data_IF_991818212490
#
_entry.id   IF_991818212490
#
_cell.length_a   1.000
_cell.length_b   1.000
_cell.length_c   1.000
_cell.angle_alpha   90.00
_cell.angle_beta   90.00
_cell.angle_gamma   90.00
#
_symmetry.space_group_name_H-M   'P 1'
#
loop_
_entity.id
_entity.type
_entity.pdbx_description
1 polymer ?
#
# COMPACT_ATOMS: atom_id res chain seq x y z
N UNK A 1 -6.28 -28.83 -5.93
CA UNK A 1 -5.85 -28.11 -6.90
C UNK A 1 -6.20 -26.84 -6.32
N UNK A 2 -5.36 -26.19 -5.53
CA UNK A 2 -5.21 -24.96 -4.98
C UNK A 2 -4.80 -23.81 -5.75
N UNK A 3 -5.63 -23.50 -6.32
CA UNK A 3 -5.71 -22.20 -7.48
C UNK A 3 -5.72 -20.67 -6.40
N UNK A 4 -5.29 -21.00 -5.16
CA UNK A 4 -5.37 -19.72 -4.22
C UNK A 4 -4.33 -19.36 -3.19
N UNK A 5 -2.85 -20.14 -3.71
CA UNK A 5 -1.72 -20.33 -3.58
C UNK A 5 -0.45 -19.59 -3.95
N UNK A 6 -0.79 -19.37 -5.43
CA UNK A 6 0.25 -18.53 -6.15
C UNK A 6 0.40 -17.43 -5.47
N UNK A 7 2.07 -17.48 -5.67
CA UNK A 7 2.37 -15.90 -5.38
C UNK A 7 2.30 -14.58 -6.16
N UNK A 8 2.17 -15.02 -7.45
CA UNK A 8 1.50 -14.59 -8.56
C UNK A 8 0.15 -13.89 -8.41
N UNK A 9 -0.89 -14.72 -7.49
CA UNK A 9 -2.21 -14.53 -7.78
C UNK A 9 -2.08 -13.45 -6.34
N UNK A 10 -1.51 -13.67 -5.29
CA UNK A 10 -1.32 -12.60 -4.01
C UNK A 10 -0.79 -11.36 -4.90
N UNK A 11 -0.23 -11.53 -4.96
CA UNK A 11 0.49 -10.12 -5.65
C UNK A 11 -0.19 -9.27 -6.56
N UNK A 12 -1.17 -9.98 -7.43
CA UNK A 12 -1.68 -9.52 -8.14
C UNK A 12 -3.08 -8.56 -7.64
N UNK A 13 -3.66 -9.52 -6.42
CA UNK A 13 -4.57 -9.05 -5.62
C UNK A 13 -4.33 -7.79 -4.96
N UNK A 14 -2.70 -7.71 -4.03
CA UNK A 14 -2.73 -6.89 -3.97
C UNK A 14 -1.99 -5.26 -4.81
N UNK A 15 -1.89 -5.43 -5.92
CA UNK A 15 -1.66 -4.46 -7.21
C UNK A 15 -3.11 -3.97 -7.41
N UNK A 16 -4.16 -4.78 -7.57
CA UNK A 16 -5.36 -4.30 -7.96
C UNK A 16 -6.10 -3.36 -6.31
N UNK A 17 -6.08 -4.12 -5.69
CA UNK A 17 -6.40 -3.12 -4.34
C UNK A 17 -5.88 -1.90 -4.41
N UNK A 18 -4.34 -1.42 -4.66
CA UNK A 18 -3.89 -0.25 -4.36
C UNK A 18 -4.64 0.39 -5.48
N UNK A 19 -4.57 0.07 -6.66
CA UNK A 19 -5.26 0.62 -7.90
C UNK A 19 -6.50 1.37 -7.46
N UNK A 20 -7.55 0.58 -6.74
CA UNK A 20 -8.63 0.63 -6.26
C UNK A 20 -8.95 1.77 -5.69
N UNK A 21 -7.64 1.49 -4.55
CA UNK A 21 -7.88 2.61 -3.92
C UNK A 21 -7.23 3.67 -3.94
N UNK A 22 -6.39 4.02 -4.83
CA UNK A 22 -5.70 5.34 -5.67
C UNK A 22 -6.84 5.86 -6.20
N UNK A 23 -7.42 5.29 -7.16
CA UNK A 23 -9.02 6.12 -7.80
C UNK A 23 -9.73 6.70 -6.91
N UNK A 24 -10.25 5.61 -5.75
CA UNK A 24 -11.76 6.37 -4.59
C UNK A 24 -10.43 7.59 -4.13
N UNK A 25 -9.10 7.47 -3.84
CA UNK A 25 -9.07 8.64 -3.08
C UNK A 25 -8.91 9.71 -4.13
N UNK A 26 -8.06 9.43 -5.69
CA UNK A 26 -8.47 10.76 -6.10
C UNK A 26 -9.48 10.93 -6.68
N UNK A 27 -10.29 10.53 -6.10
CA UNK A 27 -11.95 11.36 -6.75
C UNK A 27 -12.12 11.87 -5.64
N UNK A 28 -11.93 11.37 -4.16
CA UNK A 28 -12.84 12.05 -2.97
C UNK A 28 -12.11 12.83 -3.17
N UNK A 29 -10.46 13.43 -3.15
CA UNK A 29 -10.08 14.62 -3.28
C UNK A 29 -10.07 15.73 -3.97
N UNK A 30 -10.19 15.25 -5.17
CA UNK A 30 -10.63 16.28 -5.90
C UNK A 30 -12.84 16.53 -5.84
N UNK A 31 -13.22 15.76 -5.10
CA UNK A 31 -14.70 16.16 -4.77
C UNK A 31 -14.51 16.91 -3.48
N UNK A 32 -13.68 17.31 -2.60
CA UNK A 32 -13.28 17.90 -1.43
C UNK A 32 -12.50 18.84 -1.57
N UNK A 33 -12.12 19.65 -2.73
CA UNK A 33 -10.94 20.42 -3.17
C UNK A 33 -11.29 22.21 -2.53
N UNK A 34 -12.79 22.17 -2.24
CA UNK A 34 -13.45 23.26 -2.01
C UNK A 34 -13.57 23.51 -0.83
N UNK A 35 -13.77 22.47 0.19
CA UNK A 35 -13.47 22.31 2.31
C UNK A 35 -12.14 21.93 2.43
N UNK A 36 -11.39 22.69 3.33
CA UNK A 36 -10.09 22.27 4.09
C UNK A 36 -10.59 21.16 4.92
N UNK A 37 -11.28 21.27 5.47
CA UNK A 37 -12.23 20.30 6.95
C UNK A 37 -12.69 19.04 6.07
N UNK A 38 -13.25 19.06 5.34
CA UNK A 38 -13.61 17.65 4.17
C UNK A 38 -12.90 16.93 3.71
N UNK A 39 -11.44 18.09 3.05
CA UNK A 39 -10.35 17.50 2.54
C UNK A 39 -9.59 16.45 3.22
N UNK A 40 -9.56 17.35 4.94
CA UNK A 40 -8.77 16.81 6.01
C UNK A 40 -9.33 15.19 6.05
N UNK A 41 -10.95 15.42 6.27
CA UNK A 41 -11.89 14.02 7.14
C UNK A 41 -11.55 13.17 6.03
N UNK A 42 -11.67 13.57 4.48
CA UNK A 42 -11.06 12.42 3.51
C UNK A 42 -9.63 11.58 3.20
N UNK A 43 -9.00 12.55 4.07
CA UNK A 43 -7.08 12.41 4.05
C UNK A 43 -7.00 11.04 4.63
N UNK A 44 -8.02 11.51 5.91
CA UNK A 44 -7.53 10.53 7.28
C UNK A 44 -8.68 9.43 6.83
N UNK A 45 -9.50 8.99 6.49
CA UNK A 45 -10.44 8.26 5.83
C UNK A 45 -9.32 7.42 4.89
N UNK A 46 -9.25 7.68 4.11
CA UNK A 46 -8.68 7.62 2.53
C UNK A 46 -7.36 6.59 3.27
N UNK A 47 -6.63 7.08 3.46
CA UNK A 47 -5.29 6.81 4.46
C UNK A 47 -5.75 5.61 5.37
N UNK A 48 -6.43 5.21 6.53
CA UNK A 48 -7.01 4.44 7.40
C UNK A 48 -7.57 3.54 6.40
N UNK A 49 -8.14 3.61 5.29
CA UNK A 49 -8.84 2.69 4.92
C UNK A 49 -7.77 1.89 4.08
N UNK A 50 -6.50 2.11 3.49
CA UNK A 50 -5.91 2.23 2.52
C UNK A 50 -4.44 1.00 3.46
N UNK A 51 -4.59 2.01 4.60
CA UNK A 51 -3.90 1.18 5.43
C UNK A 51 -4.26 -0.40 6.22
N UNK A 52 -5.61 -0.14 6.69
CA UNK A 52 -6.35 -0.78 7.08
C UNK A 52 -6.17 -2.57 5.98
N UNK A 53 -7.20 -2.04 4.63
CA UNK A 53 -7.36 -3.24 3.66
C UNK A 53 -5.91 -4.04 3.28
N UNK A 54 -4.52 -3.12 3.05
CA UNK A 54 -3.54 -3.96 2.78
C UNK A 54 -3.02 -4.88 4.08
N UNK A 55 -3.15 -3.93 5.26
CA UNK A 55 -2.84 -4.49 6.42
C UNK A 55 -3.44 -6.07 6.44
N UNK A 56 -4.60 -5.72 6.24
CA UNK A 56 -5.67 -6.98 6.85
C UNK A 56 -5.25 -8.40 5.70
N UNK A 57 -5.06 -7.60 4.22
CA UNK A 57 -4.82 -8.58 3.33
C UNK A 57 -3.49 -9.70 3.89
N UNK A 58 -2.56 -8.62 3.97
CA UNK A 58 -0.91 -9.21 4.13
C UNK A 58 -1.22 -10.06 5.62
N UNK A 59 -2.06 -9.51 6.25
CA UNK A 59 -2.11 -11.03 7.67
C UNK A 59 -2.56 -12.21 7.12
N UNK A 60 -4.03 -11.87 6.42
CA UNK A 60 -4.41 -12.99 6.04
C UNK A 60 -3.21 -13.39 4.90
N UNK A 61 -2.68 -13.63 4.84
CA UNK A 61 -1.28 -14.48 3.76
C UNK A 61 -0.53 -14.79 4.46
N UNK A 62 -0.13 -14.10 5.61
CA UNK A 62 1.03 -14.32 6.80
C UNK A 62 0.63 -15.18 7.19
N UNK A 63 -0.56 -15.28 7.94
CA UNK A 63 -1.45 -16.48 8.33
C UNK A 63 -1.81 -17.72 8.02
N UNK A 64 -1.82 -17.49 6.51
CA UNK A 64 -1.97 -19.23 5.69
C UNK A 64 -0.39 -19.38 5.50
N UNK A 65 0.71 -18.57 5.78
CA UNK A 65 1.59 -19.31 5.37
C UNK A 65 2.00 -19.98 6.78
N UNK A 66 1.78 -19.70 7.76
CA UNK A 66 2.12 -19.94 9.07
C UNK A 66 1.26 -21.13 9.38
N UNK A 67 0.12 -21.70 8.59
CA UNK A 67 -0.81 -22.68 8.79
C UNK A 67 0.25 -23.61 7.96
N UNK A 68 0.55 -23.51 7.03
CA UNK A 68 1.40 -24.25 5.87
C UNK A 68 3.25 -24.48 6.56
N UNK A 69 3.29 -23.56 7.10
CA UNK A 69 4.59 -24.13 7.83
C UNK A 69 4.45 -25.08 9.24
N UNK A 70 3.28 -24.93 9.55
CA UNK A 70 3.21 -26.12 11.36
C UNK A 70 2.80 -27.13 10.54
N UNK A 71 2.66 -27.23 9.20
CA UNK A 71 2.03 -28.45 8.58
C UNK A 71 2.80 -29.18 7.43
N UNK A 72 4.74 -28.71 8.19
CA UNK A 72 5.39 -28.73 7.59
C UNK A 72 5.35 -28.99 5.76
N UNK A 73 4.84 -28.29 5.23
CA UNK A 73 4.65 -27.80 3.87
C UNK A 73 5.29 -26.50 3.43
N UNK A 74 6.11 -25.78 4.05
CA UNK A 74 6.14 -24.33 3.51
C UNK A 74 6.71 -24.27 4.70
N UNK A 75 8.38 -23.01 4.22
CA UNK A 75 9.58 -22.99 5.01
C UNK A 75 9.36 -21.52 5.40
N UNK A 76 9.32 -20.83 6.31
CA UNK A 76 9.19 -18.98 6.44
C UNK A 76 10.27 -18.39 5.75
N UNK A 77 10.15 -17.68 4.42
CA UNK A 77 10.47 -17.24 3.47
C UNK A 77 10.60 -15.27 4.22
N UNK A 78 11.23 -14.60 5.10
CA UNK A 78 11.41 -13.38 5.64
C UNK A 78 11.30 -12.42 4.66
N UNK A 79 12.05 -12.59 3.08
CA UNK A 79 11.92 -12.15 1.96
C UNK A 79 10.82 -11.76 0.89
N UNK A 80 9.88 -13.05 1.46
CA UNK A 80 8.70 -13.04 0.89
C UNK A 80 7.61 -11.72 0.73
N UNK A 81 7.60 -11.27 1.85
CA UNK A 81 6.42 -10.11 1.76
C UNK A 81 6.93 -8.73 1.34
N UNK A 82 8.29 -8.66 1.46
CA UNK A 82 9.18 -7.22 0.39
C UNK A 82 9.06 -7.72 -0.96
N UNK A 83 9.18 -8.57 -1.36
CA UNK A 83 9.35 -9.00 -2.71
C UNK A 83 7.89 -8.50 -3.23
N UNK A 84 7.03 -9.10 -2.68
CA UNK A 84 5.34 -9.20 -3.06
C UNK A 84 5.73 -7.39 -3.16
N UNK A 85 5.84 -6.54 -2.20
CA UNK A 85 5.52 -5.31 -2.08
C UNK A 85 6.20 -4.68 -3.05
N UNK A 86 7.71 -5.00 -2.96
CA UNK A 86 8.59 -4.19 -4.13
C UNK A 86 8.28 -4.57 -5.41
N UNK A 87 7.42 -5.50 -6.07
CA UNK A 87 6.05 -5.90 -7.48
C UNK A 87 5.05 -4.99 -7.48
N UNK A 88 4.36 -5.00 -6.60
CA UNK A 88 2.95 -4.30 -6.22
C UNK A 88 3.42 -2.80 -6.46
N UNK A 89 4.53 -2.30 -5.88
CA UNK A 89 4.89 -1.17 -5.88
C UNK A 89 6.10 -0.35 -6.77
N UNK A 90 6.54 -1.45 -7.62
CA UNK A 90 7.21 -0.89 -8.73
C UNK A 90 7.02 0.48 -9.56
N UNK A 91 5.94 0.55 -10.15
CA UNK A 91 5.23 1.44 -10.71
C UNK A 91 5.46 2.62 -9.98
N UNK A 92 5.14 2.69 -8.62
CA UNK A 92 5.06 3.71 -7.27
C UNK A 92 6.50 4.27 -7.29
N UNK A 93 7.52 3.20 -7.21
CA UNK A 93 9.12 3.51 -7.12
C UNK A 93 9.36 4.40 -8.33
N UNK A 94 9.13 3.41 -9.57
CA UNK A 94 9.68 4.01 -10.46
C UNK A 94 9.49 5.63 -10.62
N UNK A 95 7.88 5.93 -10.68
CA UNK A 95 7.22 7.16 -10.75
C UNK A 95 8.15 8.02 -9.81
N UNK A 96 8.07 7.67 -7.92
CA UNK A 96 8.80 8.93 -7.59
C UNK A 96 10.21 9.36 -7.80
N UNK A 97 11.16 8.02 -8.54
CA UNK A 97 12.67 8.03 -8.82
C UNK A 97 12.55 8.99 -9.94
N UNK A 98 11.28 8.71 -10.69
CA UNK A 98 11.40 9.99 -12.37
C UNK A 98 11.37 11.19 -11.83
N UNK A 99 10.30 11.51 -10.66
CA UNK A 99 10.03 12.67 -9.73
C UNK A 99 11.27 13.54 -9.55
N UNK A 100 12.64 12.56 -9.18
CA UNK A 100 13.98 13.12 -9.05
C UNK A 100 14.54 14.13 -10.36
N UNK A 101 14.54 13.42 -11.41
CA UNK A 101 14.60 14.43 -12.87
C UNK A 101 14.56 15.73 -12.95
N UNK A 102 13.28 16.11 -11.49
CA UNK A 102 13.01 17.72 -11.88
C UNK A 102 14.37 18.45 -10.64
N UNK A 103 15.08 17.71 -10.21
CA UNK A 103 16.75 18.28 -9.27
C UNK A 103 17.71 18.35 -10.86
N UNK A 104 17.26 18.22 -11.88
CA UNK A 104 18.07 18.30 -13.01
C UNK A 104 17.90 19.91 -13.60
N UNK A 105 18.71 20.68 -13.44
CA UNK A 105 18.30 21.89 -14.10
C UNK A 105 18.45 21.67 -15.69
N UNK A 106 17.62 20.87 -16.17
CA UNK A 106 17.19 20.34 -17.27
C UNK A 106 15.86 20.39 -17.91
N UNK A 107 15.54 21.02 -19.30
CA UNK A 107 13.93 21.45 -19.46
C UNK A 107 13.39 19.97 -20.07
N UNK A 108 14.16 18.87 -20.42
CA UNK A 108 13.50 17.38 -20.82
C UNK A 108 13.56 17.10 -19.36
N UNK A 109 14.32 16.66 -18.64
CA UNK A 109 14.31 16.28 -17.55
C UNK A 109 12.89 16.81 -16.28
N UNK A 110 13.25 18.00 -16.37
CA UNK A 110 11.75 19.12 -16.18
C UNK A 110 10.45 18.47 -16.25
N UNK A 111 10.15 18.31 -17.51
CA UNK A 111 8.56 17.76 -18.37
C UNK A 111 8.76 16.42 -17.80
N UNK A 112 9.95 15.26 -17.76
CA UNK A 112 9.53 14.27 -17.31
C UNK A 112 8.87 13.66 -16.15
N UNK A 113 9.61 14.73 -15.17
CA UNK A 113 9.27 14.76 -13.90
C UNK A 113 7.90 15.64 -13.77
N UNK A 114 7.58 16.64 -14.13
CA UNK A 114 6.20 16.72 -14.44
C UNK A 114 4.95 15.68 -14.91
N UNK A 115 5.09 15.01 -15.74
CA UNK A 115 4.79 14.42 -15.72
C UNK A 115 4.51 13.07 -15.18
N UNK A 116 5.56 12.64 -14.60
CA UNK A 116 5.85 11.14 -13.34
C UNK A 116 4.87 11.98 -12.16
N UNK A 117 5.11 13.33 -11.39
CA UNK A 117 4.42 13.65 -10.54
C UNK A 117 2.88 13.43 -10.80
N UNK A 118 1.91 14.15 -11.88
CA UNK A 118 1.17 13.77 -12.18
C UNK A 118 0.35 12.08 -12.19
N UNK A 119 1.37 11.69 -12.69
CA UNK A 119 1.07 9.51 -12.69
C UNK A 119 1.00 9.41 -11.22
N UNK A 120 1.76 9.53 -10.09
CA UNK A 120 2.28 9.80 -9.08
C UNK A 120 0.78 10.45 -8.43
N UNK A 121 0.23 11.23 -8.25
CA UNK A 121 -1.00 11.72 -8.19
C UNK A 121 -2.34 10.79 -8.08
N UNK A 122 -2.53 10.08 -9.17
CA UNK A 122 -3.00 9.68 -9.28
C UNK A 122 -2.62 7.60 -8.92
N UNK A 123 -1.71 7.60 -8.68
CA UNK A 123 -1.33 6.16 -8.07
C UNK A 123 -1.41 5.74 -6.82
N UNK A 124 -1.17 7.42 -6.31
CA UNK A 124 -1.40 7.14 -4.87
C UNK A 124 -2.20 8.47 -4.18
N UNK A 125 -3.34 8.38 -4.73
CA UNK A 125 -4.89 9.20 -4.69
C UNK A 125 -4.71 9.24 -3.60
N UNK A 126 -5.26 7.91 -2.65
CA UNK A 126 -5.28 7.71 -1.41
C UNK A 126 -4.50 8.98 -0.07
N UNK A 127 -3.29 9.01 -0.89
CA UNK A 127 -2.30 10.12 -0.33
C UNK A 127 -2.14 11.23 -0.31
N UNK A 128 -3.44 11.58 -1.55
CA UNK A 128 -2.79 12.55 -2.20
C UNK A 128 -3.65 13.69 -1.49
N UNK A 129 -4.70 13.71 -0.59
CA UNK A 129 -5.36 14.62 0.41
C UNK A 129 -3.91 15.47 1.34
N UNK A 130 -3.19 14.22 1.89
CA UNK A 130 -2.35 14.74 2.98
C UNK A 130 -1.63 15.28 2.08
N UNK A 131 -0.95 14.97 1.40
CA UNK A 131 0.53 15.89 0.47
C UNK A 131 0.15 16.95 0.06
N UNK A 132 -1.23 17.31 0.05
CA UNK A 132 -1.83 18.64 -0.78
C UNK A 132 -2.07 19.42 0.75
N UNK A 133 -2.24 18.81 1.41
CA UNK A 133 -2.35 19.81 2.80
C UNK A 133 -1.18 19.99 3.41
N UNK A 134 -0.11 19.60 3.16
CA UNK A 134 1.31 19.96 3.42
C UNK A 134 1.93 20.77 2.75
N UNK A 135 1.11 20.58 1.71
CA UNK A 135 2.11 21.73 0.74
C UNK A 135 3.21 21.11 -0.23
N UNK A 136 3.60 19.71 0.11
CA UNK A 136 4.55 19.20 -0.67
C UNK A 136 3.94 18.53 -2.20
N UNK A 137 3.15 18.47 -2.95
CA UNK A 137 2.58 17.87 -4.02
C UNK A 137 3.73 18.38 -4.77
N UNK A 138 4.98 19.13 -4.81
CA UNK A 138 6.33 19.50 -5.30
C UNK A 138 7.34 18.77 -5.25
N UNK A 139 7.08 18.51 -4.01
CA UNK A 139 8.76 17.88 -3.44
C UNK A 139 8.83 16.35 -3.88
N UNK A 140 9.37 16.06 -5.13
CA UNK A 140 10.22 14.86 -5.75
C UNK A 140 10.06 13.60 -4.37
N UNK A 141 10.55 13.90 -3.09
CA UNK A 141 11.22 12.82 -2.12
C UNK A 141 9.67 12.68 -1.55
N UNK A 142 8.32 13.30 -1.63
CA UNK A 142 7.14 12.57 -0.67
C UNK A 142 6.90 11.44 -1.34
N UNK A 143 6.92 11.59 -2.67
CA UNK A 143 6.23 10.53 -3.45
C UNK A 143 7.43 8.93 -2.98
N UNK A 144 8.71 8.96 -2.83
CA UNK A 144 9.77 7.66 -2.50
C UNK A 144 8.89 7.68 -1.16
N UNK A 145 8.88 8.53 -0.16
CA UNK A 145 8.45 8.44 1.37
C UNK A 145 6.95 7.72 1.34
N UNK A 146 5.72 8.02 0.85
CA UNK A 146 4.57 7.26 0.57
C UNK A 146 5.10 5.68 -0.18
N UNK A 147 5.68 5.83 -1.40
CA UNK A 147 6.27 4.05 -1.72
C UNK A 147 6.57 2.96 -0.71
N UNK A 148 7.41 3.93 0.42
CA UNK A 148 8.28 3.32 1.45
C UNK A 148 7.48 3.10 2.39
N UNK A 149 6.57 3.47 2.88
CA UNK A 149 5.47 3.84 3.72
C UNK A 149 4.53 2.17 3.45
N UNK A 150 3.86 2.26 2.26
CA UNK A 150 3.29 1.40 1.67
C UNK A 150 4.12 -0.16 1.73
N UNK A 151 5.22 -0.40 1.65
CA UNK A 151 6.14 -1.51 1.59
C UNK A 151 5.98 -2.03 3.07
N UNK A 152 6.65 -0.83 3.98
CA UNK A 152 6.47 -1.21 5.43
C UNK A 152 4.87 -1.61 6.23
N UNK A 153 4.39 -1.19 5.50
CA UNK A 153 2.66 -1.77 5.95
C UNK A 153 2.27 -2.93 5.17
N UNK A 154 2.96 -3.33 4.74
CA UNK A 154 3.27 -4.64 4.00
C UNK A 154 3.56 -5.97 4.33
N UNK A 155 4.83 -5.48 4.79
CA UNK A 155 5.63 -6.10 5.53
C UNK A 155 5.31 -6.29 7.14
N UNK A 156 4.90 -5.28 7.45
CA UNK A 156 4.27 -5.36 9.15
C UNK A 156 2.74 -6.30 9.41
N UNK A 157 2.05 -6.04 8.62
CA UNK A 157 0.51 -7.00 8.53
C UNK A 157 0.97 -8.63 7.93
N UNK A 158 2.02 -8.63 6.91
CA UNK A 158 2.92 -10.39 6.70
C UNK A 158 2.90 -11.02 7.96
N UNK A 159 4.31 -9.89 8.52
CA UNK A 159 4.88 -10.45 9.50
C UNK A 159 4.24 -10.69 10.84
N UNK A 160 2.80 -10.05 10.94
CA UNK A 160 1.76 -9.82 12.22
C UNK A 160 1.27 -11.22 11.79
N UNK A 161 0.70 -11.44 10.86
CA UNK A 161 -0.35 -12.66 10.99
C UNK A 161 0.70 -14.15 10.59
N UNK A 162 1.44 -14.00 9.93
CA UNK A 162 2.49 -15.19 10.02
C UNK A 162 3.17 -15.29 11.63
N UNK A 163 3.09 -14.56 12.27
CA UNK A 163 3.58 -14.63 14.18
C UNK A 163 1.59 -15.26 14.74
N UNK A 164 0.89 -14.47 13.69
CA UNK A 164 -0.57 -14.92 14.65
C UNK A 164 -1.02 -13.61 15.44
N UNK A 165 -0.67 -12.84 15.34
CA UNK A 165 -0.69 -11.55 15.99
C UNK A 165 -1.83 -10.81 15.40
N UNK A 166 -3.17 -10.90 16.40
CA UNK A 166 -4.06 -9.85 15.55
C UNK A 166 -4.79 -8.74 16.60
N UNK A 167 -4.59 -7.83 15.03
CA UNK A 167 -4.95 -6.36 15.61
C UNK A 167 -6.89 -6.52 15.95
N UNK A 168 -8.00 -7.43 16.14
CA UNK A 168 -9.07 -7.47 16.15
C UNK A 168 -9.13 -9.06 17.30
N UNK A 169 -8.99 -9.02 18.58
CA UNK A 169 -8.64 -10.07 19.47
C UNK A 169 -10.25 -11.02 19.21
N UNK A 170 -11.42 -10.62 18.82
CA UNK A 170 -12.38 -11.09 18.79
C UNK A 170 -13.26 -12.12 17.52
N UNK A 171 -12.26 -12.09 16.41
CA UNK A 171 -12.16 -12.99 15.52
C UNK A 171 -11.26 -14.13 15.30
N UNK A 172 -10.95 -14.02 16.57
CA UNK A 172 -10.34 -15.49 16.80
C UNK A 172 -10.38 -16.44 17.74
N UNK A 173 -11.64 -16.12 18.55
CA UNK A 173 -12.19 -16.59 20.06
C UNK A 173 -13.22 -17.75 19.60
N UNK A 174 -12.58 -17.93 18.43
CA UNK A 174 -14.27 -18.81 18.08
C UNK A 174 -14.12 -20.71 18.04
N UNK A 175 -13.14 -21.14 18.49
CA UNK A 175 -12.48 -22.63 18.88
C UNK A 175 -12.41 -23.67 19.90
N UNK A 176 -11.76 -22.92 20.81
CA UNK A 176 -11.30 -23.23 21.99
C UNK A 176 -12.22 -22.94 23.28
N UNK A 177 -13.26 -22.31 23.12
CA UNK A 177 -14.19 -21.98 24.67
C UNK A 177 -15.60 -22.89 24.21
N UNK A 178 -15.57 -24.03 23.38
CA UNK A 178 -16.91 -24.96 22.80
C UNK A 178 -16.60 -26.04 23.02
N UNK A 179 -15.37 -26.68 23.76
CA UNK A 179 -15.33 -27.96 24.27
C UNK A 179 -14.72 -27.59 25.85
#
# INVERSE_FOLDING_TARGET
>A
MTMFSDPKYETAKLLLNQIVMSVFGYVTVMATTASVPLTIVCAVLGIGLYVFLIYNMMWEIGAKDRIRADAGRYEYKAKKPFLMALVAGALNFTGGLLCLLAMIPNTVCLNIAHVAANICKLLWGHFLGAVKLMLMLENPFVWLLVASFAVLITVLGYNAGYRGISLIPSLHKSKKDRE
#
